data_IF_097462554232
#
_entry.id   IF_097462554232
#
_cell.length_a   1.000
_cell.length_b   1.000
_cell.length_c   1.000
_cell.angle_alpha   90.00
_cell.angle_beta   90.00
_cell.angle_gamma   90.00
#
_symmetry.space_group_name_H-M   'P 1'
#
loop_
_entity.id
_entity.type
_entity.pdbx_description
1 polymer ?
#
# COMPACT_ATOMS: atom_id res chain seq x y z
N UNK A 1 -15.79 -4.83 10.72
CA UNK A 1 -14.79 -4.36 10.21
C UNK A 1 -13.58 -3.75 11.37
N UNK A 2 -12.50 -3.61 11.60
CA UNK A 2 -12.20 -2.44 12.46
C UNK A 2 -11.95 -1.24 11.80
N UNK A 3 -12.25 -0.18 12.99
CA UNK A 3 -12.34 1.31 13.06
C UNK A 3 -10.80 1.63 12.35
N UNK A 4 -10.54 2.19 10.63
CA UNK A 4 -9.74 2.20 10.27
C UNK A 4 -9.66 3.28 9.81
N UNK A 5 -8.69 4.52 10.46
CA UNK A 5 -8.25 5.38 9.42
C UNK A 5 -6.98 5.67 8.50
N UNK A 6 -7.12 6.11 7.36
CA UNK A 6 -6.46 6.10 6.49
C UNK A 6 -5.75 7.74 6.17
N UNK A 7 -4.44 8.03 6.87
CA UNK A 7 -3.90 9.28 6.52
C UNK A 7 -2.45 9.09 5.42
N UNK A 8 -2.02 10.22 4.70
CA UNK A 8 -1.17 10.77 4.04
C UNK A 8 0.01 11.35 4.69
N UNK A 9 0.94 11.29 4.66
CA UNK A 9 2.44 11.53 5.41
C UNK A 9 3.09 12.12 4.42
N UNK A 10 3.67 13.31 4.41
CA UNK A 10 4.94 14.13 3.74
C UNK A 10 4.42 14.09 2.24
N UNK A 11 2.95 13.62 1.84
CA UNK A 11 2.79 13.95 0.36
C UNK A 11 3.20 12.33 -0.13
N UNK A 12 3.80 11.61 0.32
CA UNK A 12 4.62 10.59 -0.75
C UNK A 12 4.32 9.00 0.54
N UNK A 13 3.46 9.13 1.40
CA UNK A 13 3.59 7.90 2.49
C UNK A 13 1.99 7.80 2.67
N UNK A 14 1.24 6.50 2.70
CA UNK A 14 -0.13 5.87 3.37
C UNK A 14 -0.09 5.20 4.29
N UNK A 15 -0.49 5.67 5.44
CA UNK A 15 -0.73 4.80 6.33
C UNK A 15 -1.75 4.44 6.70
N UNK A 16 -2.21 3.07 6.74
CA UNK A 16 -4.15 2.53 7.68
C UNK A 16 -3.58 2.26 9.37
N UNK A 17 -4.09 2.59 10.22
CA UNK A 17 -4.10 2.26 11.27
C UNK A 17 -5.77 2.46 12.40
N UNK A 18 -5.61 1.44 13.14
CA UNK A 18 -6.80 1.93 13.95
C UNK A 18 -6.32 2.66 15.21
N UNK A 19 -7.00 2.69 16.49
CA UNK A 19 -6.86 2.91 17.90
C UNK A 19 -5.78 2.65 18.53
N UNK A 20 -5.16 1.12 18.08
CA UNK A 20 -4.38 1.01 18.66
C UNK A 20 -2.93 0.30 18.07
N UNK A 21 -3.01 0.49 16.94
CA UNK A 21 -1.74 -0.01 16.15
C UNK A 21 -1.35 0.62 14.69
N UNK A 22 -0.51 0.57 14.24
CA UNK A 22 -0.42 0.85 12.72
C UNK A 22 -0.64 -0.58 12.05
N UNK A 23 -1.19 -0.99 10.85
CA UNK A 23 -1.81 -1.95 10.19
C UNK A 23 -0.77 -2.34 8.73
N UNK A 24 -0.49 -1.04 8.34
CA UNK A 24 0.52 -1.40 7.12
C UNK A 24 0.59 0.85 7.17
N UNK A 25 1.49 0.31 6.13
CA UNK A 25 1.98 1.47 5.24
C UNK A 25 1.99 1.24 4.06
N UNK A 26 2.95 2.37 3.21
CA UNK A 26 3.01 2.19 1.34
C UNK A 26 3.68 3.63 1.06
N UNK A 27 5.04 3.84 0.62
CA UNK A 27 5.87 4.80 0.10
C UNK A 27 5.69 5.12 -1.31
N UNK A 28 5.42 5.75 -2.04
CA UNK A 28 5.76 5.64 -3.37
C UNK A 28 6.50 7.43 -3.80
N UNK A 29 6.93 7.34 -4.95
CA UNK A 29 7.50 8.24 -5.71
C UNK A 29 6.42 9.13 -6.84
N UNK A 30 5.29 9.96 -6.51
CA UNK A 30 5.02 10.53 -7.60
C UNK A 30 5.68 10.84 -8.70
N UNK A 31 6.39 11.24 -9.09
CA UNK A 31 7.36 11.49 -10.21
C UNK A 31 7.48 10.60 -11.14
N UNK A 32 7.79 9.55 -10.95
CA UNK A 32 8.00 8.30 -11.16
C UNK A 32 6.85 7.10 -11.57
N UNK A 33 5.98 7.34 -10.61
CA UNK A 33 5.14 6.68 -10.76
C UNK A 33 5.18 4.88 -10.36
N UNK A 34 6.07 5.13 -9.38
CA UNK A 34 6.38 3.78 -8.32
C UNK A 34 6.44 3.85 -6.99
N UNK A 35 5.36 2.88 -6.78
CA UNK A 35 5.73 1.71 -5.43
C UNK A 35 6.77 1.65 -4.64
N UNK A 36 7.23 2.22 -3.91
CA UNK A 36 8.78 2.04 -3.56
C UNK A 36 8.65 0.90 -2.78
N UNK A 37 7.49 1.28 -1.46
CA UNK A 37 7.46 0.03 -0.54
C UNK A 37 5.84 0.01 -0.06
N UNK A 38 5.96 -1.56 0.42
CA UNK A 38 4.16 -1.78 0.83
C UNK A 38 4.59 -2.63 1.92
N UNK A 39 3.93 -2.58 3.02
CA UNK A 39 3.97 -3.33 4.24
C UNK A 39 2.69 -3.38 5.06
N UNK A 40 2.13 -4.72 5.47
CA UNK A 40 0.97 -4.81 6.20
C UNK A 40 1.29 -5.53 7.06
N UNK A 41 1.30 -5.71 8.47
CA UNK A 41 1.67 -6.10 9.75
C UNK A 41 0.92 -8.09 9.47
N UNK A 42 1.73 -8.75 10.14
CA UNK A 42 1.71 -10.11 9.67
C UNK A 42 0.03 -10.40 10.25
N UNK A 43 -0.75 -9.88 11.07
CA UNK A 43 -1.66 -10.35 12.21
C UNK A 43 -3.23 -9.77 11.09
N UNK A 44 -2.47 -8.24 10.19
CA UNK A 44 -3.72 -8.19 9.76
C UNK A 44 -3.44 -8.83 8.14
N UNK A 45 -2.43 -9.36 7.63
CA UNK A 45 -2.74 -9.82 6.31
C UNK A 45 -3.95 -10.65 5.64
N UNK A 46 -3.96 -10.74 4.18
CA UNK A 46 -5.41 -11.47 3.75
C UNK A 46 -6.65 -10.95 4.15
N UNK A 47 -7.11 -9.41 4.61
CA UNK A 47 -8.09 -8.43 5.32
C UNK A 47 -7.79 -6.93 4.24
N UNK A 48 -7.89 -7.54 2.95
CA UNK A 48 -7.70 -6.13 2.17
C UNK A 48 -6.90 -4.89 2.27
N UNK A 49 -6.64 -4.55 3.25
CA UNK A 49 -5.52 -3.95 3.23
C UNK A 49 -4.07 -3.30 2.51
N UNK A 50 -3.57 -4.23 1.68
CA UNK A 50 -2.42 -4.04 1.16
C UNK A 50 -3.30 -3.02 -0.32
N UNK A 51 -4.64 -3.74 -0.75
CA UNK A 51 -5.41 -3.03 -2.05
C UNK A 51 -5.57 -1.90 -1.90
N UNK A 52 -6.18 -1.57 -0.45
CA UNK A 52 -6.32 -0.50 0.11
C UNK A 52 -5.35 0.73 0.46
N UNK A 53 -4.30 0.05 0.50
CA UNK A 53 -2.81 1.07 0.46
C UNK A 53 -2.73 1.35 -0.85
N UNK A 54 -2.09 0.77 -1.26
CA UNK A 54 -1.83 0.87 -3.06
C UNK A 54 -3.11 1.81 -3.73
N UNK A 55 -4.56 1.68 -3.70
CA UNK A 55 -5.37 2.44 -4.10
C UNK A 55 -5.41 3.89 -3.72
N UNK A 56 -5.00 3.49 -2.22
CA UNK A 56 -4.90 5.05 -1.44
C UNK A 56 -3.50 6.10 -2.16
N UNK A 57 -2.70 5.07 -2.10
CA UNK A 57 -1.45 5.92 -2.77
C UNK A 57 -1.58 6.20 -4.21
N UNK A 58 -2.64 5.39 -5.30
CA UNK A 58 -2.41 5.77 -6.27
C UNK A 58 -3.47 7.24 -6.64
N UNK A 59 -4.31 6.99 -5.78
CA UNK A 59 -5.22 8.34 -5.62
C UNK A 59 -4.40 9.36 -5.29
N UNK A 60 -3.56 9.24 -4.72
CA UNK A 60 -2.50 10.69 -3.97
C UNK A 60 -1.70 10.82 -4.81
N UNK A 61 -1.14 9.78 -5.24
CA UNK A 61 -0.26 10.48 -6.92
C UNK A 61 -1.16 10.14 -7.74
N UNK A 62 -2.42 10.53 -8.26
CA UNK A 62 -3.33 10.97 -9.16
C UNK A 62 -2.81 9.83 -10.16
N UNK A 63 -2.15 8.86 -10.44
CA UNK A 63 -1.95 7.73 -11.42
C UNK A 63 -2.01 6.31 -10.67
N UNK A 64 -1.88 5.53 -11.59
CA UNK A 64 -1.46 3.79 -11.52
C UNK A 64 0.25 4.19 -10.23
N UNK A 65 0.77 2.78 -10.42
CA UNK A 65 1.83 2.97 -9.08
C UNK A 65 2.27 1.73 -9.77
N UNK A 66 3.49 1.68 -10.09
CA UNK A 66 3.97 0.45 -10.73
C UNK A 66 5.22 -0.08 -9.06
N UNK A 67 5.12 -1.44 -8.96
CA UNK A 67 6.34 -1.65 -8.09
C UNK A 67 7.41 -1.41 -8.32
N UNK A 68 8.14 -1.14 -7.39
CA UNK A 68 9.81 -1.03 -7.90
C UNK A 68 10.58 -2.40 -7.47
N UNK A 69 11.54 -2.58 -8.61
CA UNK A 69 12.36 -3.79 -8.29
C UNK A 69 13.01 -3.69 -6.82
N UNK A 70 13.71 -4.68 -6.78
CA UNK A 70 13.71 -6.03 -6.39
C UNK A 70 11.65 -6.15 -6.12
N UNK A 71 10.72 -6.59 -6.71
CA UNK A 71 9.57 -7.36 -6.00
C UNK A 71 9.88 -8.91 -4.78
N UNK A 72 9.61 -8.16 -3.82
CA UNK A 72 9.38 -9.69 -3.02
C UNK A 72 8.76 -10.43 -3.09
N UNK A 73 8.94 -12.05 -3.34
CA UNK A 73 7.89 -12.94 -3.51
C UNK A 73 6.48 -12.93 -2.89
N UNK A 74 6.30 -12.68 -1.95
CA UNK A 74 4.96 -11.92 -1.14
C UNK A 74 4.22 -11.03 -2.14
N UNK A 75 5.33 -9.65 -2.71
CA UNK A 75 4.76 -8.94 -3.45
C UNK A 75 4.15 -9.13 -4.53
N UNK A 76 5.10 -10.07 -5.44
CA UNK A 76 4.68 -10.96 -6.87
C UNK A 76 3.39 -11.80 -6.78
N UNK A 77 3.19 -12.04 -5.89
CA UNK A 77 2.10 -12.77 -5.14
C UNK A 77 0.62 -11.97 -5.16
N UNK A 78 1.02 -11.06 -4.95
CA UNK A 78 0.15 -10.17 -4.15
C UNK A 78 -0.09 -9.19 -5.65
N UNK A 79 0.84 -8.96 -6.23
CA UNK A 79 0.38 -7.94 -7.87
C UNK A 79 0.09 -8.89 -8.56
N UNK A 80 0.16 -9.75 -8.50
CA UNK A 80 -0.52 -11.23 -9.67
C UNK A 80 -2.15 -11.56 -9.55
N UNK A 81 -2.40 -10.82 -7.88
CA UNK A 81 -4.03 -11.13 -8.09
C UNK A 81 -4.57 -9.47 -8.21
N UNK A 82 -4.35 -8.41 -7.34
CA UNK A 82 -4.50 -7.48 -7.68
C UNK A 82 -4.87 -6.44 -9.08
N UNK A 83 -3.04 -6.70 -9.28
CA UNK A 83 -3.45 -6.26 -11.16
C UNK A 83 -3.46 -7.66 -11.75
N UNK A 84 -4.60 -7.45 -12.59
CA UNK A 84 -4.69 -8.04 -13.82
C UNK A 84 -3.83 -7.84 -14.77
N UNK A 85 -2.66 -7.96 -14.85
CA UNK A 85 -0.91 -7.63 -15.45
C UNK A 85 -1.43 -8.82 -16.07
#
# INVERSE_FOLDING_TARGET
MDDTTIRVINDDTVVIANDNTTIGYATFEKASGTLSYIFVNPAFRRRGYGARLLAASEKEAKKPLKPAEPISPLGRKFFSIIAKV
#
